data_IF_595308772661
#
_entry.id   IF_595308772661
#
_cell.length_a   1.000
_cell.length_b   1.000
_cell.length_c   1.000
_cell.angle_alpha   90.00
_cell.angle_beta   90.00
_cell.angle_gamma   90.00
#
_symmetry.space_group_name_H-M   'P 1'
#
loop_
_entity.id
_entity.type
_entity.pdbx_description
1 polymer ?
#
# COMPACT_ATOMS: atom_id res chain seq x y z
N UNK A 1 -16.65 0.31 10.68
CA UNK A 1 -16.56 -1.04 11.27
C UNK A 1 -16.67 -0.38 12.81
N UNK A 2 -17.58 -0.98 13.52
CA UNK A 2 -17.13 -0.45 15.76
C UNK A 2 -16.71 -1.82 16.28
N UNK A 3 -15.68 -2.61 16.76
CA UNK A 3 -15.04 -3.31 17.10
C UNK A 3 -13.57 -3.18 17.38
N UNK A 4 -13.17 -4.20 18.64
CA UNK A 4 -11.96 -4.55 18.61
C UNK A 4 -10.80 -5.12 17.58
N UNK A 5 -10.11 -5.00 16.71
CA UNK A 5 -10.01 -5.87 15.35
C UNK A 5 -8.71 -6.18 16.28
N UNK A 6 -7.96 -7.34 16.94
CA UNK A 6 -6.57 -7.73 17.54
C UNK A 6 -5.77 -7.64 16.22
N UNK A 7 -6.40 -8.53 15.13
CA UNK A 7 -5.53 -8.60 13.70
C UNK A 7 -5.29 -7.55 12.95
N UNK A 8 -5.66 -6.40 13.08
CA UNK A 8 -6.11 -4.91 12.62
C UNK A 8 -4.39 -4.30 13.20
N UNK A 9 -3.82 -4.82 13.98
CA UNK A 9 -2.46 -4.35 15.09
C UNK A 9 -2.04 -3.01 14.95
N UNK A 10 -3.68 -2.42 15.10
CA UNK A 10 -3.85 -1.16 15.39
C UNK A 10 -3.03 -0.05 16.33
N UNK A 11 -2.86 -0.54 17.51
CA UNK A 11 -1.63 -0.12 18.72
C UNK A 11 -0.33 0.08 17.64
N UNK A 12 0.75 -0.85 16.52
CA UNK A 12 1.99 -1.17 16.13
C UNK A 12 1.61 -0.39 14.71
N UNK A 13 0.54 0.98 14.55
CA UNK A 13 0.39 1.09 13.35
C UNK A 13 0.93 2.64 13.29
N UNK A 14 2.00 3.27 12.66
CA UNK A 14 2.37 4.75 13.13
C UNK A 14 1.72 5.60 12.83
N UNK A 15 1.70 6.97 13.66
CA UNK A 15 0.38 7.97 13.04
C UNK A 15 0.32 8.18 11.79
N UNK A 16 0.92 8.65 11.12
CA UNK A 16 1.27 8.57 9.02
C UNK A 16 0.67 8.01 8.64
N UNK A 17 0.78 6.37 8.74
CA UNK A 17 0.17 5.59 8.04
C UNK A 17 -1.62 5.68 8.77
N UNK A 18 -1.58 5.73 9.45
CA UNK A 18 -2.87 5.79 10.26
C UNK A 18 -3.84 7.38 9.68
N UNK A 19 -3.16 8.09 9.48
CA UNK A 19 -3.35 9.83 9.17
C UNK A 19 -4.03 9.25 7.40
N UNK A 20 -2.92 8.59 6.58
CA UNK A 20 -2.77 8.58 5.14
C UNK A 20 -4.15 7.44 4.93
N UNK A 21 -4.24 6.46 5.70
CA UNK A 21 -5.17 5.17 5.87
C UNK A 21 -6.63 6.14 5.82
N UNK A 22 -6.54 6.80 6.87
CA UNK A 22 -8.00 7.35 7.14
C UNK A 22 -8.27 8.44 5.97
N UNK A 23 -6.89 9.33 5.38
CA UNK A 23 -7.33 10.25 4.66
C UNK A 23 -7.76 9.51 2.69
N UNK A 24 -7.61 8.20 3.06
CA UNK A 24 -7.80 7.21 1.49
C UNK A 24 -9.39 6.91 1.79
N UNK A 25 -9.82 6.38 3.08
CA UNK A 25 -10.76 5.98 3.21
C UNK A 25 -11.95 7.07 2.84
N UNK A 26 -12.00 8.84 3.46
CA UNK A 26 -12.63 9.86 3.42
C UNK A 26 -12.34 10.18 1.87
N UNK A 27 -11.85 10.15 1.12
CA UNK A 27 -11.29 10.43 -0.08
C UNK A 27 -12.67 9.00 -0.70
N UNK A 28 -12.11 7.78 -0.39
CA UNK A 28 -12.82 6.73 -1.57
C UNK A 28 -14.48 6.39 -1.28
N UNK A 29 -14.77 6.87 0.12
CA UNK A 29 -15.98 6.05 0.68
C UNK A 29 -16.83 7.46 1.11
N UNK A 30 -15.92 8.61 1.79
CA UNK A 30 -17.36 9.63 2.09
C UNK A 30 -17.54 10.59 1.26
N UNK A 31 -16.07 11.18 0.60
CA UNK A 31 -15.60 12.42 -0.55
C UNK A 31 -16.59 12.00 -1.76
N UNK A 32 -16.85 12.97 -2.68
CA UNK A 32 -17.51 12.89 -3.95
C UNK A 32 -17.49 11.55 -4.75
N UNK A 33 -18.49 11.47 -5.72
CA UNK A 33 -17.57 10.44 -6.34
C UNK A 33 -16.17 10.84 -7.16
N UNK A 34 -16.38 11.90 -8.03
CA UNK A 34 -15.03 11.73 -8.39
C UNK A 34 -13.86 12.14 -7.84
N UNK A 35 -13.82 11.91 -6.78
CA UNK A 35 -12.84 12.15 -5.69
C UNK A 35 -12.66 11.07 -5.31
N UNK A 36 -13.38 10.27 -4.58
CA UNK A 36 -13.29 8.59 -4.92
C UNK A 36 -12.83 8.20 -5.97
N UNK A 37 -13.09 8.07 -6.99
CA UNK A 37 -12.62 7.51 -8.35
C UNK A 37 -11.77 7.47 -8.33
N UNK A 38 -11.02 8.62 -8.79
CA UNK A 38 -9.79 8.71 -8.66
C UNK A 38 -8.51 8.18 -7.56
N UNK A 39 -9.18 8.92 -6.37
CA UNK A 39 -8.15 7.95 -5.59
C UNK A 39 -8.48 6.49 -5.83
N UNK A 40 -9.36 5.93 -5.95
CA UNK A 40 -8.76 4.38 -5.81
C UNK A 40 -8.41 3.88 -7.31
N UNK A 41 -8.64 4.75 -8.19
CA UNK A 41 -7.80 4.42 -9.82
C UNK A 41 -6.04 4.71 -9.62
N UNK A 42 -5.86 5.89 -8.81
CA UNK A 42 -4.57 5.99 -7.64
C UNK A 42 -4.01 4.77 -7.14
N UNK A 43 -4.62 4.35 -6.12
CA UNK A 43 -4.05 3.20 -5.31
C UNK A 43 -4.15 2.04 -6.19
N UNK A 44 -5.13 1.85 -7.22
CA UNK A 44 -4.28 0.69 -7.98
C UNK A 44 -3.21 0.49 -9.13
N UNK A 45 -3.13 1.59 -9.05
CA UNK A 45 -1.85 2.15 -10.18
C UNK A 45 -0.40 1.70 -9.18
N UNK A 46 -0.85 2.25 -7.84
CA UNK A 46 0.35 2.50 -6.66
C UNK A 46 0.09 0.93 -6.14
N UNK A 47 -0.33 0.16 -6.11
CA UNK A 47 -0.30 -1.21 -5.47
C UNK A 47 0.33 -1.94 -6.28
N UNK A 48 0.12 -1.86 -7.77
CA UNK A 48 0.80 -2.51 -8.63
C UNK A 48 2.29 -2.18 -8.82
N UNK A 49 2.51 -1.37 -8.60
CA UNK A 49 3.69 -0.75 -8.33
C UNK A 49 4.51 -1.66 -7.17
N UNK A 50 3.98 -1.09 -6.39
CA UNK A 50 4.34 -1.69 -4.93
C UNK A 50 4.31 -3.24 -4.82
N UNK A 51 2.96 -4.17 -5.16
CA UNK A 51 3.68 -5.45 -4.91
C UNK A 51 4.46 -6.24 -6.27
N UNK A 52 5.01 -5.47 -7.33
CA UNK A 52 6.14 -5.44 -8.31
C UNK A 52 7.42 -5.69 -7.94
N UNK A 53 7.21 -4.81 -6.88
CA UNK A 53 8.33 -4.50 -5.94
C UNK A 53 8.48 -5.18 -4.89
N UNK A 54 7.80 -5.84 -3.96
CA UNK A 54 7.49 -6.56 -2.91
C UNK A 54 7.82 -7.93 -3.26
N UNK A 55 7.78 -8.24 -4.41
CA UNK A 55 7.62 -9.64 -4.72
C UNK A 55 8.88 -10.69 -4.98
N UNK A 56 9.96 -9.69 -5.37
CA UNK A 56 11.24 -9.59 -5.61
C UNK A 56 11.97 -9.86 -4.04
N UNK A 57 11.45 -8.78 -3.72
CA UNK A 57 12.06 -8.22 -2.34
C UNK A 57 11.78 -10.07 -1.48
N UNK A 58 10.52 -9.80 -1.21
CA UNK A 58 9.72 -10.93 -0.64
C UNK A 58 10.25 -12.53 -0.59
N UNK A 59 10.63 -12.68 -1.95
CA UNK A 59 11.02 -14.01 -2.16
C UNK A 59 12.69 -13.74 -2.27
N UNK A 60 13.04 -12.93 -2.10
CA UNK A 60 14.79 -13.37 -1.75
C UNK A 60 15.18 -13.03 -0.02
N UNK A 61 14.02 -12.36 0.12
CA UNK A 61 13.78 -12.74 1.98
C UNK A 61 13.27 -14.13 2.80
N UNK A 62 12.47 -14.82 1.96
CA UNK A 62 12.08 -16.05 1.82
C UNK A 62 13.36 -17.45 1.93
N UNK A 63 13.86 -16.72 0.65
CA UNK A 63 15.01 -17.66 0.06
C UNK A 63 16.34 -17.66 1.35
N UNK A 64 16.42 -16.70 1.89
CA UNK A 64 17.83 -16.42 2.70
C UNK A 64 17.14 -16.72 4.05
N UNK A 65 16.25 -16.23 4.47
CA UNK A 65 16.21 -16.64 5.91
C UNK A 65 14.81 -17.95 6.65
N UNK A 66 14.17 -18.57 5.45
CA UNK A 66 13.66 -19.12 5.63
C UNK A 66 13.90 -20.63 4.61
N UNK A 67 13.91 -22.01 5.44
CA UNK A 67 13.71 -23.27 4.69
C UNK A 67 12.53 -23.53 4.44
N UNK A 68 12.07 -23.08 3.31
CA UNK A 68 10.49 -23.95 2.97
C UNK A 68 10.83 -25.10 1.63
N UNK A 69 9.83 -25.54 1.65
CA UNK A 69 9.54 -26.65 0.24
C UNK A 69 9.04 -25.74 -0.67
N UNK A 70 9.51 -26.16 -1.75
CA UNK A 70 8.36 -25.34 -2.92
C UNK A 70 7.18 -24.89 -2.58
N UNK A 71 5.66 -26.06 -2.00
CA UNK A 71 4.93 -25.52 -2.47
C UNK A 71 4.80 -24.70 -1.02
N UNK A 72 5.33 -24.38 0.00
CA UNK A 72 5.14 -23.90 1.41
C UNK A 72 5.41 -22.02 0.50
N UNK A 73 6.66 -22.51 -0.33
CA UNK A 73 7.13 -21.35 -0.63
C UNK A 73 6.18 -20.25 -1.73
N UNK A 74 5.38 -21.38 -2.33
CA UNK A 74 4.62 -20.71 -3.48
C UNK A 74 3.33 -20.19 -2.86
N UNK A 75 2.75 -20.71 -1.80
CA UNK A 75 1.80 -20.92 -0.96
C UNK A 75 2.36 -18.88 -0.18
N UNK A 76 3.74 -19.00 0.52
CA UNK A 76 3.86 -17.76 0.92
C UNK A 76 3.65 -16.79 0.00
N UNK A 77 4.22 -16.75 -0.84
CA UNK A 77 4.33 -15.63 -2.27
C UNK A 77 2.53 -15.01 -2.84
N UNK A 78 2.31 -16.64 -2.90
CA UNK A 78 0.62 -16.43 -3.69
C UNK A 78 -0.12 -15.19 -3.99
N UNK A 79 -0.27 -14.64 -2.57
CA UNK A 79 -0.79 -13.19 -2.53
C UNK A 79 -0.64 -12.15 -3.20
N UNK A 80 1.01 -11.83 -3.03
CA UNK A 80 1.74 -11.24 -4.08
C UNK A 80 1.95 -11.25 -5.21
N UNK A 81 2.18 -12.56 -5.53
CA UNK A 81 1.93 -13.20 -7.08
C UNK A 81 1.14 -12.71 -7.90
N UNK A 82 -0.30 -13.42 -7.34
CA UNK A 82 -1.80 -12.85 -7.79
C UNK A 82 -2.02 -11.37 -8.30
N UNK A 83 -1.65 -10.24 -7.06
CA UNK A 83 -1.53 -8.98 -7.43
C UNK A 83 -0.44 -8.43 -8.65
N UNK A 84 0.17 -9.14 -9.04
CA UNK A 84 0.71 -8.79 -10.00
C UNK A 84 1.03 -9.67 -11.60
N UNK A 85 1.11 -11.25 -11.46
CA UNK A 85 0.75 -11.89 -12.54
C UNK A 85 0.07 -12.43 -13.04
N UNK A 86 -1.09 -12.39 -11.93
CA UNK A 86 -2.52 -12.50 -12.51
C UNK A 86 -3.96 -11.07 -12.96
N UNK A 87 -2.78 -10.03 -12.92
CA UNK A 87 -3.28 -8.61 -13.59
C UNK A 87 -4.64 -7.82 -12.63
N UNK A 88 -4.44 -8.31 -11.31
CA UNK A 88 -5.51 -8.25 -10.27
C UNK A 88 -5.69 -6.73 -9.96
N UNK A 89 -4.73 -5.95 -10.22
CA UNK A 89 -4.72 -4.75 -9.97
C UNK A 89 -4.79 -4.33 -11.38
N UNK A 90 -4.79 -4.75 -12.09
CA UNK A 90 -4.89 -3.71 -13.65
C UNK A 90 -6.54 -4.57 -13.77
N UNK A 91 -6.93 -5.66 -13.74
CA UNK A 91 -8.35 -5.64 -13.59
C UNK A 91 -9.27 -4.44 -12.73
N UNK A 92 -8.71 -4.15 -11.39
CA UNK A 92 -9.51 -3.03 -10.37
C UNK A 92 -9.23 -1.28 -10.82
N UNK A 93 -7.95 -1.62 -11.78
CA UNK A 93 -7.72 -0.67 -12.34
C UNK A 93 -9.04 -0.21 -13.62
N UNK A 94 -8.92 -1.41 -14.38
CA UNK A 94 -10.10 -1.35 -15.71
C UNK A 94 -11.37 -0.69 -15.10
N UNK A 95 -11.87 -1.29 -14.40
CA UNK A 95 -13.12 -1.28 -13.84
C UNK A 95 -13.36 -0.03 -12.68
N UNK A 96 -12.51 0.90 -12.68
CA UNK A 96 -12.43 2.15 -11.94
C UNK A 96 -12.59 3.08 -13.16
N UNK A 97 -11.44 2.72 -14.46
CA UNK A 97 -11.92 3.53 -15.21
C UNK A 97 -13.38 3.90 -16.22
N UNK A 98 -13.98 2.64 -16.25
CA UNK A 98 -15.26 2.33 -16.78
C UNK A 98 -15.84 2.81 -15.90
N UNK A 99 -16.11 2.98 -14.26
CA UNK A 99 -16.91 3.90 -13.48
C UNK A 99 -16.95 5.56 -13.52
N UNK A 100 -15.86 5.87 -14.05
CA UNK A 100 -15.25 7.41 -14.80
C UNK A 100 -16.09 7.57 -15.34
N UNK A 101 -16.10 6.61 -16.49
CA UNK A 101 -16.37 7.12 -17.82
C UNK A 101 -17.78 7.18 -17.84
N UNK A 102 -18.84 6.33 -17.43
CA UNK A 102 -20.21 6.33 -16.79
C UNK A 102 -20.74 7.54 -16.26
N UNK A 103 -19.51 7.82 -15.14
CA UNK A 103 -19.91 9.12 -14.20
C UNK A 103 -19.93 10.45 -15.11
N UNK A 104 -19.22 10.38 -15.93
CA UNK A 104 -18.67 11.57 -16.90
C UNK A 104 -20.21 11.66 -18.00
N UNK A 105 -20.16 10.62 -18.53
CA UNK A 105 -21.18 10.32 -19.03
C UNK A 105 -23.08 11.04 -18.62
N UNK A 106 -23.31 10.03 -17.51
CA UNK A 106 -24.48 10.34 -16.80
C UNK A 106 -24.59 11.43 -16.42
N UNK A 107 -23.50 12.12 -15.89
CA UNK A 107 -23.57 13.91 -15.03
C UNK A 107 -23.38 15.03 -16.36
N UNK A 108 -22.91 14.37 -17.48
CA UNK A 108 -22.65 15.45 -19.14
C UNK A 108 -22.02 16.75 -18.52
N UNK A 109 -20.37 15.90 -17.71
CA UNK A 109 -19.03 16.45 -17.09
C UNK A 109 -18.17 15.65 -17.89
N UNK A 110 -17.10 16.31 -18.00
CA UNK A 110 -15.98 15.88 -18.52
C UNK A 110 -14.67 16.03 -17.03
N UNK A 111 -13.28 15.00 -17.21
CA UNK A 111 -12.55 14.67 -16.24
C UNK A 111 -12.14 16.30 -16.22
N UNK A 112 -12.09 16.81 -15.18
CA UNK A 112 -11.09 17.96 -14.57
C UNK A 112 -9.45 17.12 -14.33
N UNK A 113 -8.49 17.48 -15.55
CA UNK A 113 -7.36 16.49 -14.96
C UNK A 113 -6.38 17.34 -14.20
N UNK A 114 -6.67 19.22 -13.74
CA UNK A 114 -5.94 19.65 -12.72
C UNK A 114 -6.37 19.35 -11.60
N UNK A 115 -7.82 18.74 -10.96
CA UNK A 115 -8.52 17.95 -9.37
C UNK A 115 -7.38 17.27 -9.63
N UNK A 116 -7.10 16.31 -11.06
CA UNK A 116 -6.93 15.12 -10.57
C UNK A 116 -5.16 14.66 -10.16
N UNK A 117 -4.55 15.43 -11.12
CA UNK A 117 -3.13 15.80 -10.78
C UNK A 117 -3.07 16.26 -9.40
N UNK A 118 -4.03 17.13 -8.68
CA UNK A 118 -3.73 18.01 -7.45
C UNK A 118 -3.96 16.63 -6.35
N UNK A 119 -4.98 15.80 -6.70
CA UNK A 119 -4.70 14.90 -5.84
C UNK A 119 -3.89 13.61 -5.66
N UNK A 120 -3.06 13.46 -7.13
CA UNK A 120 -2.19 12.49 -7.45
C UNK A 120 -1.02 13.28 -6.47
N UNK A 121 -0.86 13.74 -6.63
CA UNK A 121 0.57 14.78 -5.96
C UNK A 121 0.35 14.96 -4.31
N UNK A 122 -0.89 15.45 -3.44
CA UNK A 122 -1.52 15.09 -2.50
C UNK A 122 -1.29 13.53 -1.47
N UNK A 123 -1.68 12.54 -2.54
CA UNK A 123 -1.85 10.80 -2.20
C UNK A 123 -0.15 10.51 -2.21
N UNK A 124 0.89 10.98 -3.14
CA UNK A 124 2.43 10.53 -3.24
C UNK A 124 2.71 11.49 -1.88
N UNK A 125 2.76 12.84 -1.58
CA UNK A 125 3.18 13.26 -0.98
C UNK A 125 2.72 12.91 0.88
N UNK A 126 1.44 12.61 1.32
CA UNK A 126 1.28 11.80 2.24
C UNK A 126 2.17 10.09 2.16
N UNK A 127 1.44 9.23 1.41
CA UNK A 127 2.71 7.87 1.29
C UNK A 127 4.00 8.36 1.26
N UNK A 128 4.73 9.50 0.76
CA UNK A 128 6.06 9.67 0.80
C UNK A 128 6.48 9.96 2.75
N UNK A 129 5.61 10.67 3.29
CA UNK A 129 5.70 11.01 4.45
C UNK A 129 5.47 9.51 5.31
N UNK A 130 4.70 8.61 4.97
CA UNK A 130 4.70 7.09 5.72
C UNK A 130 5.89 6.50 5.37
N UNK A 131 6.73 6.36 4.26
CA UNK A 131 7.75 5.93 4.22
C UNK A 131 9.09 6.56 4.69
N UNK A 132 8.88 7.70 5.09
CA UNK A 132 9.91 8.41 5.50
C UNK A 132 10.06 7.76 7.21
N UNK A 133 9.06 7.69 7.69
CA UNK A 133 8.48 7.82 9.05
C UNK A 133 8.80 6.13 9.31
N UNK A 134 8.50 4.99 8.37
CA UNK A 134 9.38 3.89 8.77
C UNK A 134 10.63 3.55 8.57
N UNK A 135 11.51 4.12 7.54
CA UNK A 135 12.31 4.25 7.56
C UNK A 135 13.23 4.73 8.61
N UNK A 136 13.03 5.60 9.23
CA UNK A 136 13.63 6.29 10.31
C UNK A 136 13.32 5.03 11.99
N UNK A 137 12.06 4.83 11.43
CA UNK A 137 11.84 3.36 12.62
C UNK A 137 12.87 2.49 12.15
N UNK A 138 12.98 1.47 10.99
CA UNK A 138 13.59 0.44 10.46
C UNK A 138 15.32 1.17 11.10
N UNK A 139 15.43 2.14 10.58
CA UNK A 139 17.36 2.26 11.14
C UNK A 139 17.52 2.23 12.77
N UNK A 140 16.41 2.83 13.05
CA UNK A 140 16.65 3.11 14.75
C UNK A 140 16.32 1.69 15.50
N UNK A 141 15.55 0.63 14.80
CA UNK A 141 16.15 -0.96 15.27
C UNK A 141 17.25 -1.68 14.64
N UNK A 142 17.46 -1.30 13.37
CA UNK A 142 18.93 -1.85 12.99
C UNK A 142 19.82 -1.33 13.63
N UNK A 143 20.12 0.01 14.46
CA UNK A 143 21.04 0.70 15.27
C UNK A 143 21.21 -0.07 16.54
N UNK A 144 19.52 -0.17 17.10
CA UNK A 144 19.60 -0.83 18.14
C UNK A 144 20.06 -2.21 18.44
N UNK A 145 19.63 -3.15 17.55
CA UNK A 145 19.97 -4.47 17.25
C UNK A 145 21.39 -4.26 17.04
N UNK A 146 22.15 -3.68 16.46
CA UNK A 146 23.72 -4.00 16.70
C UNK A 146 24.44 -3.63 17.57
N UNK A 147 23.66 -2.42 18.68
CA UNK A 147 24.45 -2.08 20.04
C UNK A 147 24.01 -3.01 21.16
N UNK A 148 22.79 -3.81 20.72
CA UNK A 148 22.74 -5.19 21.91
C UNK A 148 23.38 -5.95 21.37
N UNK A 149 24.30 -6.50 20.08
CA UNK A 149 24.73 -7.34 19.88
C UNK A 149 26.70 -7.45 20.24
N UNK A 150 26.70 -5.94 19.96
CA UNK A 150 28.32 -6.12 20.52
C UNK A 150 28.40 -5.70 22.18
N UNK A 151 27.23 -5.29 22.86
CA UNK A 151 27.39 -5.79 24.07
C UNK A 151 27.25 -7.41 25.08
N UNK A 152 26.50 -7.98 24.31
CA UNK A 152 26.45 -9.32 24.17
C UNK A 152 27.65 -10.29 24.00
N UNK A 153 28.94 -10.07 23.16
CA UNK A 153 30.23 -10.32 22.58
C UNK A 153 31.22 -10.28 23.33
N UNK A 154 31.18 -8.73 24.51
CA UNK A 154 31.93 -8.91 25.43
C UNK A 154 31.70 -8.84 26.75
N UNK A 155 30.80 -9.94 26.74
CA UNK A 155 31.16 -10.63 28.14
C UNK A 155 31.45 -12.27 28.21
#
# INVERSE_FOLDING_TARGET
LVGDFPWSLEKYCIPEAREFRGWIYENMVVSDIPTGLFTNMFSEIYNHAEYSIVLGAFSKLIDSHYTLSASEREKALQYVYAHVADETEVDHFLVVVKAMNAYCKGMQTSIDYQQVKQLFQEYLSRLGRVMESLTAAMEQEQNGAATTSVLTAVK
#
